data_IF_682372293982
#
_entry.id   IF_682372293982
#
_cell.length_a   1.000
_cell.length_b   1.000
_cell.length_c   1.000
_cell.angle_alpha   90.00
_cell.angle_beta   90.00
_cell.angle_gamma   90.00
#
_symmetry.space_group_name_H-M   'P 1'
#
loop_
_entity.id
_entity.type
_entity.pdbx_description
1 polymer ?
#
# COMPACT_ATOMS: atom_id res chain seq x y z
N UNK A 1 -8.81 -36.63 8.01
CA UNK A 1 -7.88 -36.46 7.05
C UNK A 1 -6.94 -34.66 7.33
N UNK A 2 -8.50 -33.77 7.16
CA UNK A 2 -7.68 -32.28 7.02
C UNK A 2 -7.24 -31.72 8.43
N UNK A 3 -7.34 -32.27 9.75
CA UNK A 3 -6.60 -31.99 10.93
C UNK A 3 -5.19 -32.41 10.95
N UNK A 4 -4.74 -33.51 10.40
CA UNK A 4 -3.30 -33.70 10.42
C UNK A 4 -2.79 -32.90 9.68
N UNK A 5 -3.17 -33.01 7.98
CA UNK A 5 -2.30 -31.86 7.53
C UNK A 5 -2.06 -30.56 8.06
N UNK A 6 -2.72 -30.30 8.35
CA UNK A 6 -3.09 -28.69 8.93
C UNK A 6 -1.78 -28.74 10.58
N UNK A 7 -2.25 -29.79 11.12
CA UNK A 7 -0.43 -30.07 12.08
C UNK A 7 0.78 -29.75 10.85
N UNK A 8 1.01 -30.42 10.24
CA UNK A 8 2.51 -30.51 9.59
C UNK A 8 2.65 -28.97 9.14
N UNK A 9 1.40 -28.81 8.57
CA UNK A 9 2.03 -26.79 7.90
C UNK A 9 2.47 -26.09 8.92
N UNK A 10 1.49 -25.96 10.09
CA UNK A 10 1.84 -24.88 10.61
C UNK A 10 3.17 -25.43 11.69
N UNK A 11 3.42 -26.90 11.68
CA UNK A 11 4.76 -26.98 12.46
C UNK A 11 5.95 -26.57 11.24
N UNK A 12 5.94 -26.67 9.97
CA UNK A 12 7.20 -26.14 9.33
C UNK A 12 6.39 -24.62 8.97
N UNK A 13 5.49 -23.93 9.30
CA UNK A 13 5.48 -22.81 9.37
C UNK A 13 6.51 -21.98 10.67
N UNK A 14 5.68 -22.58 12.23
CA UNK A 14 6.47 -22.80 12.87
C UNK A 14 8.06 -22.84 12.85
N UNK A 15 8.58 -23.72 12.71
CA UNK A 15 10.18 -24.11 12.29
C UNK A 15 11.02 -23.22 11.18
N UNK A 16 9.95 -22.74 10.48
CA UNK A 16 10.56 -21.34 9.38
C UNK A 16 10.45 -20.36 9.95
N UNK A 17 9.59 -20.33 11.57
CA UNK A 17 9.45 -18.56 11.79
C UNK A 17 10.41 -18.59 12.78
N UNK A 18 11.01 -19.69 14.00
CA UNK A 18 11.73 -20.27 14.80
C UNK A 18 13.11 -19.72 14.49
N UNK A 19 13.36 -20.06 12.87
CA UNK A 19 14.73 -19.90 12.18
C UNK A 19 15.50 -18.61 11.67
N UNK A 20 14.08 -17.90 11.47
CA UNK A 20 14.07 -16.14 10.99
C UNK A 20 14.56 -15.52 12.08
N UNK A 21 13.67 -15.82 13.22
CA UNK A 21 14.04 -15.05 14.35
C UNK A 21 15.65 -15.38 15.43
N UNK A 22 15.84 -16.60 15.00
CA UNK A 22 17.23 -17.00 15.35
C UNK A 22 18.12 -16.61 14.75
N UNK A 23 18.05 -16.04 13.51
CA UNK A 23 19.00 -15.20 12.83
C UNK A 23 19.12 -13.86 13.07
N UNK A 24 18.22 -13.16 13.45
CA UNK A 24 17.56 -11.73 14.33
C UNK A 24 18.28 -11.58 15.64
N UNK A 25 18.48 -12.36 16.16
CA UNK A 25 19.34 -12.46 17.66
C UNK A 25 20.45 -12.41 17.34
N UNK A 26 21.57 -13.29 16.48
CA UNK A 26 22.51 -12.88 16.21
C UNK A 26 23.30 -11.95 15.40
N UNK A 27 22.71 -11.00 15.46
CA UNK A 27 23.19 -9.24 15.56
C UNK A 27 24.06 -8.65 16.43
N UNK A 28 24.22 -9.19 17.67
CA UNK A 28 24.51 -9.00 18.62
C UNK A 28 24.53 -7.37 19.76
N UNK A 29 23.33 -6.60 19.38
CA UNK A 29 23.08 -6.01 20.27
C UNK A 29 21.69 -6.09 20.57
N UNK A 30 22.10 -6.53 22.10
CA UNK A 30 20.62 -6.64 22.96
C UNK A 30 19.84 -7.78 23.07
N UNK A 31 19.65 -8.98 24.41
CA UNK A 31 18.87 -9.75 24.35
C UNK A 31 17.79 -9.17 23.96
N UNK A 32 16.74 -8.70 22.91
CA UNK A 32 15.36 -8.82 23.00
C UNK A 32 14.69 -10.19 22.95
N UNK A 33 14.20 -10.27 24.22
CA UNK A 33 13.66 -11.52 25.15
C UNK A 33 12.28 -11.27 24.10
N UNK A 34 12.06 -11.74 22.60
CA UNK A 34 11.00 -11.80 21.81
C UNK A 34 10.01 -12.43 22.24
N UNK A 35 9.94 -12.75 23.57
CA UNK A 35 8.45 -13.98 24.09
C UNK A 35 7.46 -13.72 23.04
N UNK A 36 7.06 -13.65 21.64
CA UNK A 36 6.26 -13.55 20.83
C UNK A 36 5.72 -15.00 20.51
N UNK A 37 4.68 -15.37 20.53
CA UNK A 37 4.21 -16.68 20.74
C UNK A 37 2.99 -16.81 19.18
N UNK A 38 3.23 -17.43 18.15
CA UNK A 38 2.36 -17.41 16.89
C UNK A 38 1.10 -17.84 17.53
N UNK A 39 0.05 -17.06 17.68
CA UNK A 39 -1.28 -17.61 17.75
C UNK A 39 -2.29 -18.16 16.38
N UNK A 40 -2.69 -18.82 16.92
CA UNK A 40 -3.52 -19.75 15.58
C UNK A 40 -3.99 -18.51 14.74
N UNK A 41 -4.35 -17.23 14.74
CA UNK A 41 -4.75 -16.48 13.67
C UNK A 41 -3.55 -16.26 12.92
N UNK A 42 -2.50 -15.83 13.83
CA UNK A 42 -1.12 -15.18 12.42
C UNK A 42 -0.71 -16.82 11.52
N UNK A 43 -0.98 -17.62 12.21
CA UNK A 43 -0.61 -18.73 11.25
C UNK A 43 -1.41 -19.45 10.12
N UNK A 44 -2.73 -18.71 10.19
CA UNK A 44 -3.96 -18.83 9.17
C UNK A 44 -3.80 -17.48 8.30
N UNK A 45 -3.06 -16.76 8.99
CA UNK A 45 -3.03 -15.22 7.74
C UNK A 45 -1.66 -15.74 7.03
N UNK A 46 -1.04 -16.35 7.76
CA UNK A 46 0.80 -16.61 6.84
C UNK A 46 0.27 -18.05 6.39
N UNK A 47 -0.42 -18.59 6.19
CA UNK A 47 -0.62 -19.95 5.79
C UNK A 47 -1.13 -19.68 4.29
N UNK A 48 -2.39 -18.66 4.58
CA UNK A 48 -2.71 -17.92 3.14
C UNK A 48 -1.71 -17.77 2.14
N UNK A 49 -0.88 -16.33 2.84
CA UNK A 49 0.20 -16.07 2.15
C UNK A 49 0.93 -17.27 1.21
N UNK A 50 1.44 -18.36 1.96
CA UNK A 50 2.07 -19.51 1.29
C UNK A 50 1.64 -20.13 0.55
N UNK A 51 0.41 -19.81 0.41
CA UNK A 51 -0.34 -20.97 -0.32
C UNK A 51 -0.63 -20.13 -2.30
N UNK A 52 -0.87 -18.86 -2.14
CA UNK A 52 -0.90 -17.48 -3.31
C UNK A 52 0.62 -17.80 -3.35
N UNK A 53 1.66 -17.91 -2.95
CA UNK A 53 3.13 -18.02 -3.20
C UNK A 53 3.37 -19.08 -4.36
N UNK A 54 2.82 -20.57 -3.52
CA UNK A 54 3.54 -21.49 -4.25
C UNK A 54 2.50 -21.51 -5.53
N UNK A 55 1.11 -20.72 -5.59
CA UNK A 55 0.40 -20.37 -6.74
C UNK A 55 1.16 -20.06 -8.21
N UNK A 56 1.76 -18.67 -7.13
CA UNK A 56 2.94 -17.75 -8.28
C UNK A 56 3.53 -18.37 -8.91
N UNK A 57 4.02 -19.23 -8.03
CA UNK A 57 5.88 -20.25 -8.40
C UNK A 57 5.42 -21.29 -9.20
N UNK A 58 4.43 -22.23 -9.33
CA UNK A 58 4.05 -22.94 -10.31
C UNK A 58 3.52 -22.17 -12.01
N UNK A 59 2.49 -21.03 -11.43
CA UNK A 59 2.34 -19.98 -12.66
C UNK A 59 3.60 -19.56 -13.44
N UNK A 60 4.56 -19.02 -12.70
CA UNK A 60 6.21 -18.99 -12.92
C UNK A 60 6.75 -19.98 -13.32
N UNK A 61 6.78 -21.31 -13.40
CA UNK A 61 7.60 -22.49 -13.85
C UNK A 61 7.08 -22.72 -14.47
N UNK A 62 5.42 -23.23 -15.11
CA UNK A 62 4.57 -23.40 -15.90
C UNK A 62 4.75 -22.62 -17.12
N UNK A 63 4.83 -21.32 -17.15
CA UNK A 63 5.63 -20.14 -18.33
C UNK A 63 6.67 -20.74 -18.85
N UNK A 64 7.93 -21.05 -17.89
CA UNK A 64 9.27 -20.62 -17.85
C UNK A 64 9.37 -22.24 -18.99
N UNK A 65 8.40 -23.47 -18.94
CA UNK A 65 8.68 -24.45 -19.18
C UNK A 65 7.68 -24.55 -21.25
N UNK A 66 6.98 -23.59 -20.70
CA UNK A 66 5.92 -23.58 -22.17
C UNK A 66 4.71 -24.92 -21.73
N UNK A 67 4.66 -24.94 -20.87
CA UNK A 67 3.43 -25.99 -20.95
C UNK A 67 2.11 -25.47 -20.26
N UNK A 68 1.16 -25.49 -21.74
CA UNK A 68 -0.14 -25.27 -21.82
C UNK A 68 -1.18 -26.05 -21.19
N UNK A 69 -0.80 -27.08 -20.49
CA UNK A 69 -1.87 -28.13 -19.59
C UNK A 69 -1.88 -27.37 -18.43
N UNK A 70 -3.33 -27.58 -17.87
CA UNK A 70 -4.51 -27.09 -16.70
C UNK A 70 -3.76 -28.18 -15.37
N UNK A 71 -3.38 -27.76 -14.41
CA UNK A 71 -3.12 -28.09 -13.32
C UNK A 71 -4.17 -27.87 -12.12
N UNK A 72 -4.62 -28.98 -11.78
CA UNK A 72 -5.71 -28.58 -9.90
C UNK A 72 -4.34 -28.56 -8.87
N UNK A 73 -4.96 -27.39 -9.00
CA UNK A 73 -3.97 -27.16 -6.94
C UNK A 73 -3.93 -28.07 -5.90
N UNK A 74 -3.65 -28.47 -5.54
CA UNK A 74 -3.25 -29.71 -4.22
C UNK A 74 -4.03 -28.44 -3.13
N UNK A 75 -3.47 -27.31 -3.03
CA UNK A 75 -4.16 -26.47 -1.68
C UNK A 75 -4.32 -25.34 -2.34
N UNK A 76 -6.00 -25.07 -2.00
CA UNK A 76 -6.70 -23.68 -2.23
C UNK A 76 -6.39 -23.18 -1.09
N UNK A 77 -6.41 -21.61 -1.06
CA UNK A 77 -6.71 -20.67 -0.55
C UNK A 77 -7.99 -21.04 0.46
N UNK A 78 -8.18 -20.59 1.67
CA UNK A 78 -9.58 -20.68 2.26
C UNK A 78 -11.00 -20.43 1.77
N UNK A 79 -10.96 -19.05 1.40
CA UNK A 79 -11.93 -18.27 0.78
C UNK A 79 -12.18 -18.86 -0.73
N UNK A 80 -11.42 -20.11 -1.79
CA UNK A 80 -11.56 -20.65 -3.19
C UNK A 80 -11.57 -22.49 -3.06
N UNK A 81 -12.81 -22.86 -3.62
CA UNK A 81 -13.65 -24.35 -3.58
C UNK A 81 -12.05 -25.06 -4.14
N UNK A 82 -12.18 -24.70 -5.29
CA UNK A 82 -11.36 -25.24 -6.51
C UNK A 82 -10.31 -24.34 -7.36
N UNK A 83 -9.53 -24.48 -7.64
CA UNK A 83 -8.29 -23.91 -8.53
C UNK A 83 -7.66 -24.26 -9.55
N UNK A 84 -7.63 -24.22 -11.00
CA UNK A 84 -7.06 -24.28 -11.75
C UNK A 84 -6.06 -23.38 -12.33
N UNK A 85 -4.31 -24.29 -12.68
CA UNK A 85 -3.68 -23.22 -12.82
C UNK A 85 -3.04 -24.00 -14.40
N UNK A 86 -3.24 -22.61 -15.34
CA UNK A 86 -1.61 -22.63 -16.59
C UNK A 86 -0.84 -21.97 -16.87
N UNK A 87 -0.47 -21.92 -17.50
CA UNK A 87 1.02 -20.58 -17.95
C UNK A 87 0.47 -19.22 -17.91
N UNK A 88 -0.64 -19.01 -18.03
CA UNK A 88 -1.00 -17.26 -18.59
C UNK A 88 -2.58 -17.59 -17.62
N UNK A 89 -3.17 -17.96 -17.13
CA UNK A 89 -4.53 -18.11 -16.26
C UNK A 89 -4.19 -18.64 -15.24
N UNK A 90 -5.63 -18.22 -14.20
CA UNK A 90 -5.81 -18.96 -12.93
C UNK A 90 -7.61 -19.11 -12.79
N UNK A 91 -8.13 -20.15 -13.06
CA UNK A 91 -9.27 -20.65 -13.09
C UNK A 91 -9.40 -20.72 -11.55
N UNK A 92 -10.44 -20.03 -10.60
CA UNK A 92 -10.95 -20.56 -9.60
C UNK A 92 -12.41 -20.27 -9.39
N UNK A 93 -12.90 -21.10 -8.59
CA UNK A 93 -14.78 -21.18 -7.94
C UNK A 93 -14.45 -20.48 -6.22
N UNK A 94 -15.37 -19.25 -6.41
CA UNK A 94 -15.41 -18.64 -4.90
C UNK A 94 -16.58 -18.22 -4.99
N UNK A 95 -17.44 -19.45 -3.86
CA UNK A 95 -19.03 -19.31 -4.09
C UNK A 95 -19.36 -20.11 -5.17
N UNK A 96 -20.23 -19.37 -5.72
CA UNK A 96 -20.80 -20.35 -7.06
C UNK A 96 -20.44 -19.79 -7.98
N UNK A 97 -19.92 -19.04 -8.21
CA UNK A 97 -19.22 -18.44 -9.70
C UNK A 97 -17.62 -18.74 -10.07
N UNK A 98 -17.74 -18.71 -11.41
CA UNK A 98 -16.50 -19.15 -11.66
C UNK A 98 -15.69 -17.73 -12.24
N UNK A 99 -14.39 -17.86 -11.46
CA UNK A 99 -13.57 -16.31 -11.94
C UNK A 99 -11.92 -17.07 -12.85
N UNK A 100 -11.55 -16.31 -13.57
CA UNK A 100 -10.60 -15.75 -14.75
C UNK A 100 -9.58 -15.01 -14.04
N UNK A 101 -8.64 -15.63 -13.96
CA UNK A 101 -7.30 -14.28 -13.85
C UNK A 101 -6.21 -14.10 -14.20
N UNK A 102 -5.42 -13.55 -15.02
CA UNK A 102 -4.09 -13.83 -15.57
C UNK A 102 -3.23 -13.85 -14.76
N UNK A 103 -1.89 -14.07 -15.21
CA UNK A 103 -0.45 -14.01 -14.51
C UNK A 103 -0.64 -13.31 -13.57
N UNK A 104 -0.88 -11.54 -14.10
CA UNK A 104 -0.35 -10.14 -13.70
C UNK A 104 -1.20 -9.98 -12.14
N UNK A 105 -2.90 -10.43 -12.60
CA UNK A 105 -3.70 -10.86 -11.71
C UNK A 105 -3.12 -11.20 -10.32
N UNK A 106 -3.00 -12.09 -10.88
CA UNK A 106 -2.25 -13.23 -9.64
C UNK A 106 -1.13 -12.66 -8.91
N UNK A 107 -0.27 -12.57 -9.64
CA UNK A 107 0.89 -11.37 -9.23
C UNK A 107 0.14 -10.75 -8.00
N UNK A 108 -0.39 -9.70 -8.62
CA UNK A 108 -0.69 -8.78 -7.29
C UNK A 108 -1.74 -8.97 -6.52
N UNK A 109 -2.39 -10.03 -6.42
CA UNK A 109 -2.96 -10.57 -5.25
C UNK A 109 -1.91 -11.19 -4.29
N UNK A 110 -1.11 -11.77 -4.76
CA UNK A 110 -0.27 -12.55 -3.94
C UNK A 110 0.35 -11.95 -3.57
N UNK A 111 1.24 -10.43 -4.06
CA UNK A 111 1.94 -9.50 -3.88
C UNK A 111 1.07 -8.84 -2.57
N UNK A 112 0.18 -8.59 -2.58
CA UNK A 112 -1.52 -7.54 -2.10
C UNK A 112 -1.52 -8.51 -0.11
N UNK A 113 -2.19 -9.89 -0.77
CA UNK A 113 -1.87 -11.06 0.33
C UNK A 113 -0.27 -10.74 0.97
N UNK A 114 0.73 -11.05 0.82
CA UNK A 114 2.10 -10.89 1.35
C UNK A 114 1.98 -9.17 2.32
N UNK A 115 1.98 -8.43 1.61
CA UNK A 115 2.00 -7.01 2.23
C UNK A 115 1.29 -6.88 3.69
N UNK A 116 -0.06 -7.21 3.62
CA UNK A 116 -0.80 -7.59 4.62
C UNK A 116 -0.43 -8.47 5.82
N UNK A 117 -0.09 -9.41 5.34
CA UNK A 117 -0.05 -10.55 6.38
C UNK A 117 1.31 -10.14 6.65
N UNK A 118 2.60 -9.49 6.55
CA UNK A 118 3.44 -9.17 7.17
C UNK A 118 3.40 -7.78 7.81
N UNK A 119 2.55 -6.84 7.57
CA UNK A 119 2.29 -5.43 8.32
C UNK A 119 1.60 -6.37 9.27
N UNK A 120 0.79 -6.98 9.55
CA UNK A 120 -0.59 -7.83 10.71
C UNK A 120 0.54 -8.28 11.55
N UNK A 121 1.40 -8.95 10.78
CA UNK A 121 2.28 -9.77 11.67
C UNK A 121 3.49 -9.20 12.58
N UNK A 122 4.40 -8.24 11.75
CA UNK A 122 4.86 -7.37 12.08
C UNK A 122 4.38 -6.39 12.97
N UNK A 123 3.23 -5.95 12.91
CA UNK A 123 2.72 -5.05 14.52
C UNK A 123 2.47 -6.06 15.63
N UNK A 124 1.84 -7.64 14.82
CA UNK A 124 1.63 -8.46 16.24
C UNK A 124 3.00 -8.80 16.90
N UNK A 125 4.32 -8.70 16.32
CA UNK A 125 5.35 -9.14 17.04
C UNK A 125 6.15 -8.21 17.78
N UNK A 126 6.03 -6.82 17.66
CA UNK A 126 5.98 -5.54 18.46
C UNK A 126 5.91 -5.24 19.55
N UNK A 127 7.12 -4.86 20.36
CA UNK A 127 6.30 -4.30 21.57
C UNK A 127 5.49 -3.05 21.78
N UNK A 128 4.89 -3.15 22.55
CA UNK A 128 3.71 -1.95 22.97
C UNK A 128 4.18 -0.51 22.82
N UNK A 129 5.69 -0.52 23.39
CA UNK A 129 6.57 0.92 23.34
C UNK A 129 6.99 1.13 22.11
N UNK A 130 7.38 0.17 20.89
CA UNK A 130 7.70 0.29 19.77
C UNK A 130 6.92 1.68 18.92
N UNK A 131 8.11 2.53 18.99
CA UNK A 131 7.99 3.84 17.94
C UNK A 131 6.70 3.59 16.77
N UNK A 132 5.37 3.79 16.29
CA UNK A 132 5.14 3.66 14.71
C UNK A 132 4.73 2.21 14.96
N UNK A 133 4.32 1.46 16.08
CA UNK A 133 3.66 0.05 16.22
C UNK A 133 2.29 0.91 16.07
N UNK A 134 0.80 0.07 15.27
CA UNK A 134 -0.06 0.32 15.02
C UNK A 134 -0.62 -0.76 16.03
N UNK A 135 -2.22 -0.44 16.92
CA UNK A 135 -2.81 -1.14 16.56
C UNK A 135 -3.49 -2.05 15.98
N UNK A 136 -3.45 -3.55 15.79
CA UNK A 136 -4.08 -4.82 15.38
C UNK A 136 -5.59 -4.45 14.95
N UNK A 137 -6.28 -3.86 15.93
CA UNK A 137 -7.76 -4.08 15.92
C UNK A 137 -8.06 -2.95 14.96
N UNK A 138 -7.28 -1.88 14.66
CA UNK A 138 -7.25 -0.50 13.71
C UNK A 138 -6.96 -0.83 12.42
N UNK A 139 -5.77 -2.17 12.28
CA UNK A 139 -5.47 -1.93 10.78
C UNK A 139 -6.49 -3.42 10.29
N UNK A 140 -7.18 -3.97 10.79
CA UNK A 140 -8.19 -4.54 10.36
C UNK A 140 -9.48 -3.80 10.21
N UNK A 141 -9.86 -2.99 11.14
CA UNK A 141 -10.76 -2.29 10.79
C UNK A 141 -10.69 -1.17 9.27
N UNK A 142 -9.36 -0.51 9.38
CA UNK A 142 -8.99 0.48 7.49
C UNK A 142 -9.38 -1.02 6.49
N UNK A 143 -8.47 -2.17 6.67
CA UNK A 143 -8.75 -3.08 5.97
C UNK A 143 -10.39 -3.27 4.86
N UNK A 144 -11.12 -3.50 6.35
CA UNK A 144 -12.37 -4.09 6.02
C UNK A 144 -13.10 -3.06 5.54
N UNK A 145 -12.74 -1.36 5.67
CA UNK A 145 -13.55 -0.80 5.04
C UNK A 145 -13.36 -1.02 3.34
N UNK A 146 -12.36 -0.65 3.13
CA UNK A 146 -11.74 -0.37 1.33
C UNK A 146 -12.08 -1.52 0.81
N UNK A 147 -11.78 -3.31 1.99
CA UNK A 147 -12.35 -4.31 1.36
C UNK A 147 -13.87 -4.54 0.83
N UNK A 148 -14.87 -3.34 1.70
CA UNK A 148 -16.15 -4.37 1.56
C UNK A 148 -16.23 -3.22 0.36
N UNK A 149 -15.77 -2.01 0.02
CA UNK A 149 -15.82 -1.24 -1.09
C UNK A 149 -15.17 -2.16 -2.32
N UNK A 150 -14.39 -2.66 -2.38
CA UNK A 150 -13.95 -3.31 -3.58
C UNK A 150 -14.85 -4.22 -3.90
N UNK A 151 -15.74 -5.40 -2.97
CA UNK A 151 -16.16 -6.09 -3.10
C UNK A 151 -17.64 -5.27 -3.94
N UNK A 152 -17.95 -4.59 -3.41
CA UNK A 152 -19.58 -3.67 -3.88
C UNK A 152 -18.73 -3.10 -5.31
N UNK A 153 -18.22 -2.06 -5.59
CA UNK A 153 -18.10 -1.28 -6.22
C UNK A 153 -16.59 -1.86 -7.32
N UNK A 154 -16.13 -2.82 -7.47
CA UNK A 154 -14.73 -3.60 -7.60
C UNK A 154 -13.86 -2.80 -8.31
N UNK A 155 -13.42 -2.33 -9.68
CA UNK A 155 -12.42 -0.95 -10.04
C UNK A 155 -12.99 0.24 -9.86
N UNK A 156 -14.12 0.81 -9.70
CA UNK A 156 -14.35 1.86 -9.31
C UNK A 156 -14.38 2.06 -8.05
N UNK A 157 -14.07 1.69 -6.68
CA UNK A 157 -13.60 1.73 -5.40
C UNK A 157 -12.05 2.51 -5.76
N UNK A 158 -11.35 2.72 -6.30
CA UNK A 158 -9.65 2.68 -6.19
C UNK A 158 -10.10 4.40 -6.93
N UNK A 159 -11.46 5.41 -7.16
CA UNK A 159 -11.85 6.53 -7.13
C UNK A 159 -11.64 7.15 -5.35
N UNK A 160 -12.53 6.12 -4.72
CA UNK A 160 -11.63 6.58 -2.75
C UNK A 160 -10.38 6.19 -2.45
N UNK A 161 -10.11 4.77 -3.10
CA UNK A 161 -8.80 4.44 -2.46
C UNK A 161 -7.56 5.16 -2.38
N UNK A 162 -7.43 5.78 -3.83
CA UNK A 162 -6.74 6.93 -4.07
C UNK A 162 -6.00 8.54 -2.96
N UNK A 163 -7.01 8.27 -2.07
CA UNK A 163 -7.58 9.24 -1.34
C UNK A 163 -6.63 8.86 0.41
N UNK A 164 -6.19 7.66 0.26
CA UNK A 164 -5.37 7.00 1.64
C UNK A 164 -4.31 7.74 1.76
N UNK A 165 -3.84 7.83 1.28
CA UNK A 165 -2.06 8.88 1.00
C UNK A 165 -2.73 10.30 1.40
N UNK A 166 -3.52 11.42 0.89
CA UNK A 166 -3.93 12.62 1.12
C UNK A 166 -4.63 12.25 2.70
N UNK A 167 -4.97 11.62 3.25
CA UNK A 167 -5.95 11.17 3.96
C UNK A 167 -5.21 11.02 5.06
N UNK A 168 -3.93 10.26 5.16
CA UNK A 168 -2.85 10.40 6.55
C UNK A 168 -2.05 11.45 6.46
N UNK A 169 -1.52 12.09 4.96
CA UNK A 169 -0.61 12.90 4.76
C UNK A 169 -1.40 14.35 5.68
N UNK A 170 -2.74 14.52 5.81
CA UNK A 170 -3.64 15.63 5.95
C UNK A 170 -3.86 15.70 7.07
N UNK A 171 -4.11 14.38 7.58
CA UNK A 171 -4.09 14.32 9.51
C UNK A 171 -2.64 14.28 10.01
N UNK A 172 -1.34 14.06 8.90
CA UNK A 172 -0.59 14.16 9.86
C UNK A 172 0.62 15.61 9.91
N UNK A 173 -0.34 16.43 8.79
CA UNK A 173 -0.10 17.84 9.04
C UNK A 173 -0.60 18.44 10.22
N UNK A 174 -2.09 18.30 9.67
CA UNK A 174 -2.97 18.87 10.51
C UNK A 174 -2.42 18.87 12.29
N UNK A 175 -2.48 17.78 12.56
CA UNK A 175 -1.92 17.20 13.95
C UNK A 175 -0.38 17.78 14.39
N UNK A 176 0.79 17.62 13.38
CA UNK A 176 1.98 17.31 13.51
C UNK A 176 2.95 18.27 12.95
N UNK A 177 2.49 18.74 12.31
CA UNK A 177 3.01 20.22 11.66
C UNK A 177 2.96 21.41 12.71
N UNK A 178 3.88 22.11 12.58
CA UNK A 178 4.02 23.52 13.58
C UNK A 178 3.70 24.78 12.54
N UNK A 179 3.36 24.26 11.61
CA UNK A 179 3.07 25.51 10.01
C UNK A 179 1.88 26.11 10.38
N UNK A 180 1.51 27.38 10.38
CA UNK A 180 0.55 28.34 10.20
C UNK A 180 -0.63 27.80 9.57
N UNK A 181 -0.03 26.99 8.05
CA UNK A 181 -1.52 27.02 7.11
C UNK A 181 -1.49 25.25 7.42
N UNK A 182 -0.91 24.73 7.88
CA UNK A 182 -1.44 23.02 9.03
C UNK A 182 -2.46 22.81 8.68
N UNK A 183 -3.32 23.43 8.25
CA UNK A 183 -5.43 23.25 8.02
C UNK A 183 -5.51 23.54 6.34
N UNK A 184 -5.35 24.00 5.60
CA UNK A 184 -5.54 24.11 4.22
C UNK A 184 -5.85 23.07 3.65
N UNK A 185 -4.89 21.87 4.01
CA UNK A 185 -4.65 20.77 3.22
C UNK A 185 -5.77 19.74 3.60
N UNK A 186 -6.30 19.67 5.06
CA UNK A 186 -7.22 19.06 5.89
C UNK A 186 -8.61 19.31 5.12
N UNK A 187 -8.84 20.34 5.52
CA UNK A 187 -10.20 21.16 4.81
C UNK A 187 -10.93 20.96 3.60
N UNK A 188 -9.38 21.00 2.49
CA UNK A 188 -9.46 20.50 1.38
C UNK A 188 -9.44 19.32 1.14
N UNK A 189 -9.15 18.12 1.75
CA UNK A 189 -9.53 16.32 1.76
C UNK A 189 -11.10 16.79 1.94
N UNK A 190 -11.43 16.72 2.92
CA UNK A 190 -12.54 16.94 3.90
C UNK A 190 -13.62 17.63 2.77
N UNK A 191 -13.19 18.40 2.40
CA UNK A 191 -14.23 19.05 1.00
C UNK A 191 -14.54 18.34 0.23
N UNK A 192 -13.00 17.87 -0.41
CA UNK A 192 -13.14 17.35 -1.88
C UNK A 192 -14.12 15.62 -1.14
N UNK A 193 -13.77 14.72 -0.41
CA UNK A 193 -14.54 13.80 -0.22
C UNK A 193 -16.03 14.42 0.07
N UNK A 194 -16.57 14.76 0.88
CA UNK A 194 -17.80 15.62 0.54
C UNK A 194 -18.31 15.79 -1.15
N UNK A 195 -17.96 16.69 -1.55
CA UNK A 195 -18.06 16.79 -2.99
C UNK A 195 -18.15 15.52 -3.96
N UNK A 196 -17.41 15.11 -3.74
CA UNK A 196 -17.63 13.83 -4.46
C UNK A 196 -18.33 12.37 -4.08
N UNK A 197 -18.48 12.65 -2.93
CA UNK A 197 -19.57 11.58 -1.93
C UNK A 197 -18.84 10.04 -1.56
N UNK A 198 -17.15 10.58 -1.24
CA UNK A 198 -16.59 9.40 -0.87
C UNK A 198 -16.50 8.94 0.48
N UNK A 199 -17.90 8.04 0.95
CA UNK A 199 -18.01 7.79 1.76
C UNK A 199 -17.02 7.00 2.77
N UNK A 200 -17.12 5.77 2.05
CA UNK A 200 -15.52 5.08 2.96
C UNK A 200 -14.33 6.04 3.24
N UNK A 201 -14.00 6.70 2.37
CA UNK A 201 -12.70 7.79 2.45
C UNK A 201 -13.11 8.52 3.68
N UNK A 202 -14.29 9.24 3.93
CA UNK A 202 -14.84 10.13 4.48
C UNK A 202 -14.52 9.40 6.14
N UNK A 203 -15.39 8.37 5.78
CA UNK A 203 -15.57 7.49 7.23
C UNK A 203 -13.76 7.00 7.72
N UNK A 204 -12.65 6.86 6.90
CA UNK A 204 -11.88 6.56 7.03
C UNK A 204 -11.12 7.94 8.26
N UNK A 205 -11.64 9.17 7.12
CA UNK A 205 -10.73 10.47 7.66
C UNK A 205 -11.45 10.63 9.35
N UNK A 206 -12.75 10.21 9.55
CA UNK A 206 -13.37 10.75 10.39
C UNK A 206 -13.11 9.74 11.74
N UNK A 207 -12.66 8.34 11.48
CA UNK A 207 -11.89 7.61 12.46
C UNK A 207 -10.91 7.57 12.34
N UNK A 208 -9.59 8.04 11.70
CA UNK A 208 -8.07 8.47 11.98
C UNK A 208 -7.96 9.59 13.01
N UNK A 209 -8.52 11.02 12.47
CA UNK A 209 -9.34 11.60 13.16
C UNK A 209 -8.73 11.66 14.35
N UNK A 210 -9.78 11.23 14.98
CA UNK A 210 -10.20 10.37 16.25
C UNK A 210 -9.00 10.01 17.04
N UNK A 211 -8.32 9.26 16.57
CA UNK A 211 -7.96 7.88 16.93
C UNK A 211 -6.59 9.05 17.08
N UNK A 212 -5.74 8.87 19.06
CA UNK A 212 -4.39 9.03 19.30
C UNK A 212 -3.03 8.85 18.66
N UNK A 213 -2.83 8.82 17.26
CA UNK A 213 -1.98 8.47 16.91
C UNK A 213 -0.78 9.33 16.28
N UNK A 214 -0.01 8.78 16.56
CA UNK A 214 1.91 9.32 16.36
C UNK A 214 1.91 10.10 15.36
N UNK A 215 2.82 10.72 14.98
CA UNK A 215 3.09 11.16 13.84
C UNK A 215 4.04 9.41 13.20
N UNK A 216 4.75 9.23 13.11
CA UNK A 216 5.33 8.11 13.18
C UNK A 216 4.18 6.43 12.48
N UNK A 217 3.38 6.47 13.37
CA UNK A 217 2.06 5.65 13.24
C UNK A 217 1.41 5.99 12.18
N UNK A 218 1.38 7.68 11.73
CA UNK A 218 0.52 7.78 10.39
C UNK A 218 1.27 7.93 9.10
N UNK A 219 2.76 7.92 9.72
CA UNK A 219 3.60 7.21 8.31
C UNK A 219 3.35 6.12 8.07
N UNK A 220 3.47 5.26 8.81
CA UNK A 220 3.63 3.64 8.71
C UNK A 220 2.03 3.74 8.14
N UNK A 221 0.81 4.19 8.44
CA UNK A 221 -0.21 3.74 7.77
C UNK A 221 -0.36 4.79 6.72
N UNK A 222 0.27 6.03 6.23
CA UNK A 222 0.58 6.40 4.68
C UNK A 222 1.40 5.15 3.73
N UNK A 223 2.01 4.59 4.41
CA UNK A 223 3.02 3.47 3.89
C UNK A 223 1.98 2.51 3.23
N UNK A 224 0.70 2.26 3.59
CA UNK A 224 -0.49 1.09 3.31
C UNK A 224 -0.39 1.21 1.90
N UNK A 225 -0.61 2.31 1.30
CA UNK A 225 -1.12 2.78 -0.14
C UNK A 225 -1.12 1.57 -1.24
N UNK A 226 -0.47 0.72 -1.33
CA UNK A 226 -0.13 -0.81 -2.07
C UNK A 226 -1.34 -1.51 -1.60
N UNK A 227 -1.65 -1.83 -0.51
CA UNK A 227 -2.41 -2.83 0.46
C UNK A 227 -3.34 -3.24 -0.39
N UNK A 228 -4.41 -2.72 -1.30
CA UNK A 228 -5.58 -2.68 -2.10
C UNK A 228 -4.84 -3.39 -3.24
N UNK A 229 -3.93 -3.11 -3.86
CA UNK A 229 -3.16 -3.65 -4.85
C UNK A 229 -3.44 -2.31 -6.12
N UNK A 230 -3.53 -2.99 -7.20
CA UNK A 230 -3.84 -1.82 -8.43
C UNK A 230 -4.99 -2.09 -9.33
N UNK A 231 -5.48 -0.73 -9.31
CA UNK A 231 -6.93 -1.21 -10.42
C UNK A 231 -6.42 -1.04 -11.98
N UNK A 232 -7.45 -2.05 -12.36
CA UNK A 232 -7.14 -2.84 -13.88
C UNK A 232 -7.28 -1.47 -14.74
N UNK A 233 -6.49 -1.11 -15.26
CA UNK A 233 -6.55 -0.33 -16.54
C UNK A 233 -7.15 -0.43 -17.47
N UNK A 234 -8.09 0.86 -17.76
CA UNK A 234 -8.86 0.96 -18.92
C UNK A 234 -7.56 1.10 -19.92
N UNK A 235 -7.00 1.27 -20.93
CA UNK A 235 -5.93 1.72 -21.63
C UNK A 235 -6.37 2.27 -22.93
N UNK A 236 -7.90 2.12 -23.10
CA UNK A 236 -8.68 2.90 -24.47
C UNK A 236 -8.90 4.29 -23.45
N UNK A 237 -9.29 4.45 -22.26
CA UNK A 237 -9.71 5.61 -21.47
C UNK A 237 -8.06 6.67 -21.31
N UNK A 238 -7.26 5.58 -20.73
CA UNK A 238 -6.11 6.13 -20.57
C UNK A 238 -5.39 6.84 -21.80
N UNK A 239 -5.44 6.49 -23.10
CA UNK A 239 -4.90 6.97 -24.32
C UNK A 239 -5.64 7.69 -25.06
N UNK A 240 -6.58 7.92 -24.19
CA UNK A 240 -7.74 9.30 -24.73
C UNK A 240 -7.59 10.43 -24.07
N UNK A 241 -7.30 9.86 -22.88
CA UNK A 241 -7.16 11.09 -21.67
C UNK A 241 -5.80 11.81 -22.05
N UNK A 242 -4.86 10.88 -22.44
CA UNK A 242 -3.41 11.36 -22.94
C UNK A 242 -3.42 12.17 -24.04
N UNK A 243 -3.83 11.84 -24.88
CA UNK A 243 -3.89 12.35 -26.22
C UNK A 243 -4.98 13.70 -26.09
N UNK A 244 -6.04 13.92 -25.24
CA UNK A 244 -6.74 15.05 -24.70
C UNK A 244 -5.48 16.41 -24.37
N UNK A 245 -4.66 15.74 -23.18
CA UNK A 245 -3.56 16.34 -22.83
C UNK A 245 -2.73 17.37 -23.88
N UNK A 246 -2.10 15.89 -24.45
CA UNK A 246 -1.10 16.36 -25.20
C UNK A 246 -1.33 17.50 -26.79
N UNK A 247 -2.84 17.19 -26.74
CA UNK A 247 -3.22 18.32 -27.88
C UNK A 247 -3.61 19.24 -27.27
N UNK A 248 -3.61 19.39 -25.93
CA UNK A 248 -4.33 20.81 -25.58
C UNK A 248 -3.06 21.80 -25.66
N UNK A 249 -2.96 23.16 -26.56
CA UNK A 249 -2.67 24.08 -26.62
C UNK A 249 -2.48 25.46 -26.05
N UNK A 250 -2.10 25.62 -24.80
CA UNK A 250 -1.98 26.38 -23.53
C UNK A 250 -1.80 27.30 -24.11
N UNK A 251 -2.01 28.20 -23.87
CA UNK A 251 -1.73 29.91 -23.90
C UNK A 251 -0.82 30.73 -23.21
N UNK A 252 0.41 30.42 -23.28
CA UNK A 252 1.60 30.71 -22.67
C UNK A 252 1.62 32.14 -21.91
N UNK A 253 1.68 32.52 -20.76
CA UNK A 253 2.01 34.02 -20.51
C UNK A 253 3.75 34.50 -20.78
N UNK A 254 3.59 35.10 -22.02
CA UNK A 254 4.91 35.50 -21.78
C UNK A 254 5.99 36.35 -20.98
N UNK A 255 5.33 36.95 -20.20
CA UNK A 255 5.81 37.80 -19.16
C UNK A 255 6.69 36.61 -18.29
N UNK A 256 5.89 35.86 -18.06
CA UNK A 256 6.67 34.62 -16.88
C UNK A 256 7.77 33.87 -17.81
N UNK A 257 7.80 33.74 -19.19
CA UNK A 257 8.54 32.96 -19.77
C UNK A 257 9.85 33.61 -19.89
N UNK A 258 9.95 34.79 -20.44
CA UNK A 258 10.60 35.98 -20.19
C UNK A 258 11.42 36.63 -18.76
N UNK A 259 10.66 36.54 -17.73
CA UNK A 259 11.20 36.36 -16.14
C UNK A 259 12.16 35.22 -16.19
N UNK A 260 11.82 33.54 -16.33
CA UNK A 260 12.38 32.67 -16.50
C UNK A 260 13.73 32.90 -17.46
N UNK A 261 13.55 33.19 -18.34
CA UNK A 261 14.47 33.21 -19.40
C UNK A 261 16.01 33.82 -19.09
N UNK A 262 14.98 34.96 -18.14
CA UNK A 262 16.25 35.58 -17.64
C UNK A 262 16.92 35.22 -16.77
N UNK A 263 16.47 34.61 -15.79
CA UNK A 263 16.94 34.61 -14.11
C UNK A 263 17.68 33.02 -15.27
N UNK A 264 17.54 31.62 -16.41
CA UNK A 264 18.33 31.04 -16.91
C UNK A 264 20.06 31.93 -17.54
N UNK A 265 19.18 32.59 -18.15
CA UNK A 265 20.68 33.08 -18.47
C UNK A 265 21.40 33.97 -17.78
N UNK A 266 21.05 34.47 -16.24
CA UNK A 266 21.61 34.97 -15.50
C UNK A 266 23.17 33.92 -14.90
N UNK A 267 24.48 34.26 -15.50
CA UNK A 267 25.45 32.88 -15.02
C UNK A 267 25.50 33.22 -13.62
N UNK A 268 25.16 31.42 -12.57
CA UNK A 268 25.37 31.79 -11.33
C UNK A 268 26.65 32.21 -10.89
N UNK A 269 26.70 33.63 -10.80
CA UNK A 269 28.16 33.35 -10.17
C UNK A 269 29.15 32.77 -9.33
N UNK A 270 30.31 32.15 -9.82
CA UNK A 270 30.95 31.22 -8.45
C UNK A 270 31.01 31.77 -7.53
N UNK A 271 31.17 33.33 -6.98
CA UNK A 271 30.88 33.99 -5.95
C UNK A 271 29.54 33.60 -4.94
N UNK A 272 28.76 33.77 -5.29
CA UNK A 272 27.27 33.39 -4.29
C UNK A 272 27.03 32.55 -4.03
N UNK A 273 28.46 30.99 -3.60
CA UNK A 273 28.39 30.21 -2.96
C UNK A 273 29.53 30.26 -1.45
N UNK A 274 30.06 31.22 -1.40
CA UNK A 274 31.18 31.37 -0.52
C UNK A 274 30.70 32.77 -0.10
N UNK A 275 30.05 33.08 0.58
CA UNK A 275 29.91 34.31 1.56
C UNK A 275 28.70 33.99 2.72
N UNK A 276 29.07 33.62 4.09
CA UNK A 276 28.17 33.54 5.35
C UNK A 276 27.71 35.06 5.92
N UNK A 277 27.64 35.84 4.93
CA UNK A 277 26.94 36.86 5.51
C UNK A 277 25.76 37.39 5.15
N UNK A 278 24.53 37.50 5.80
CA UNK A 278 23.34 37.10 5.76
C UNK A 278 22.39 38.96 5.87
N UNK A 279 22.79 39.55 5.71
CA UNK A 279 22.22 40.95 5.23
C UNK A 279 21.37 41.35 3.99
N UNK A 280 21.99 40.72 3.39
CA UNK A 280 21.09 41.02 1.73
C UNK A 280 19.88 40.19 1.50
N UNK A 281 19.57 39.69 2.16
CA UNK A 281 17.92 38.94 1.73
C UNK A 281 16.91 39.52 2.57
N UNK A 282 16.41 40.86 3.08
CA UNK A 282 16.09 41.26 3.49
C UNK A 282 15.15 42.30 2.19
N UNK A 283 15.30 42.72 1.11
CA UNK A 283 15.17 43.25 0.11
C UNK A 283 14.14 43.13 -1.05
N UNK A 284 13.71 41.44 -1.01
CA UNK A 284 13.00 41.03 -2.01
C UNK A 284 11.51 40.73 -1.55
N UNK A 285 10.89 41.10 -0.30
CA UNK A 285 9.42 41.26 0.26
C UNK A 285 8.98 42.21 0.46
N UNK A 286 9.04 43.34 -0.47
CA UNK A 286 8.21 44.40 -0.69
C UNK A 286 7.84 44.86 -1.70
N UNK A 287 6.73 44.03 -2.29
CA UNK A 287 5.54 44.52 -2.99
C UNK A 287 4.86 43.87 -3.40
#
# INVERSE_FOLDING_TARGET
MANHMEKDVLVAIQHHVDAVLARLVDTGDRPFSLHYTLSRADLRIYSQKVIWEDIRRLMQKLKSSQNYQWIESKHNPEVLNTVYISQMFLACRFRSSWYLLDYEQVMMVADTIASRTFTVLYHSMLSDHTPGKLDTDLLMKVYTVYDNLLIESGNNSYQQIKYWEPICLSILLHKHDGLSNDNDFYNYIKQDLQTNKFESASFLLNLLIKEPLTANQLSELHGMYRHWGHPTVDEVKGCEKVRKFATSRPVPDYSVLYKIRGLMKRPVSPFCLLHPDQSLITAFYTR
#
